data_IF_433597817305
#
_entry.id   IF_433597817305
#
_cell.length_a   1.000
_cell.length_b   1.000
_cell.length_c   1.000
_cell.angle_alpha   90.00
_cell.angle_beta   90.00
_cell.angle_gamma   90.00
#
_symmetry.space_group_name_H-M   'P 1'
#
loop_
_entity.id
_entity.type
_entity.pdbx_description
1 polymer ?
#
# COMPACT_ATOMS: atom_id res chain seq x y z
N UNK A 1 30.14 -2.17 -1.38
CA UNK A 1 29.22 -2.72 -2.02
C UNK A 1 28.10 -1.22 -1.50
N UNK A 2 27.93 -0.51 -3.33
CA UNK A 2 27.21 0.54 -2.89
C UNK A 2 25.45 -0.32 -2.94
N UNK A 3 24.62 0.22 -2.42
CA UNK A 3 23.11 0.10 -2.72
C UNK A 3 22.44 0.73 -3.67
N UNK A 4 21.28 0.34 -4.33
CA UNK A 4 20.36 1.26 -4.95
C UNK A 4 19.80 2.28 -4.42
N UNK A 5 20.22 2.57 -2.99
CA UNK A 5 19.32 3.33 -1.58
C UNK A 5 20.69 4.41 -1.46
N UNK A 6 21.17 4.27 -2.06
CA UNK A 6 22.66 5.05 -1.19
C UNK A 6 22.59 6.25 -1.93
N UNK A 7 21.42 6.81 -2.49
CA UNK A 7 21.14 8.15 -3.27
C UNK A 7 20.46 9.12 -2.17
N UNK A 8 19.97 8.37 -1.32
CA UNK A 8 18.65 8.89 -0.27
C UNK A 8 19.43 9.03 0.77
N UNK A 9 19.24 10.25 1.41
CA UNK A 9 19.64 10.69 3.24
C UNK A 9 18.87 10.11 3.88
N UNK A 10 20.03 9.98 5.10
CA UNK A 10 18.64 9.07 6.03
C UNK A 10 18.43 10.03 7.08
N UNK A 11 17.50 9.95 8.10
CA UNK A 11 16.38 8.51 7.59
C UNK A 11 15.37 9.32 6.54
N UNK A 12 15.29 7.95 6.14
CA UNK A 12 14.36 8.20 4.61
C UNK A 12 13.20 6.92 5.16
N UNK A 13 12.14 6.92 4.71
CA UNK A 13 10.62 6.16 4.95
C UNK A 13 10.51 5.87 3.78
N UNK A 14 11.03 3.96 3.61
CA UNK A 14 11.01 3.58 2.33
C UNK A 14 9.62 2.56 2.41
N UNK A 15 8.54 2.30 1.14
CA UNK A 15 8.18 1.53 1.01
C UNK A 15 8.25 0.45 0.02
N UNK A 16 8.08 -1.27 0.45
CA UNK A 16 8.43 -2.33 -0.86
C UNK A 16 7.24 -1.71 -1.58
N UNK A 17 7.04 -1.56 -2.76
CA UNK A 17 5.92 -1.51 -3.18
C UNK A 17 5.21 -3.10 -3.98
N UNK A 18 6.25 -3.83 -3.97
CA UNK A 18 5.55 -5.27 -4.25
C UNK A 18 5.00 -5.61 -3.20
N UNK A 19 5.36 -5.80 -1.83
CA UNK A 19 4.81 -6.16 -0.54
C UNK A 19 3.01 -5.15 -0.38
N UNK A 20 3.46 -3.54 -0.47
CA UNK A 20 2.33 -3.15 -0.68
C UNK A 20 1.16 -3.39 -1.52
N UNK A 21 1.45 -3.88 -2.75
CA UNK A 21 0.59 -4.08 -3.68
C UNK A 21 0.18 -5.44 -3.42
N UNK A 22 0.54 -6.64 -3.35
CA UNK A 22 0.00 -7.65 -2.60
C UNK A 22 -0.99 -7.69 -1.15
N UNK A 23 -0.48 -6.66 -0.72
CA UNK A 23 -1.14 -6.48 0.94
C UNK A 23 -2.69 -6.07 0.31
N UNK A 24 -2.65 -5.57 -0.49
CA UNK A 24 -3.88 -4.46 -1.09
C UNK A 24 -4.86 -5.26 -1.65
N UNK A 25 -3.82 -6.23 -2.66
CA UNK A 25 -5.02 -6.93 -3.52
C UNK A 25 -5.52 -7.96 -2.90
N UNK A 26 -4.84 -8.50 -1.69
CA UNK A 26 -5.19 -9.47 -0.60
C UNK A 26 -6.70 -9.28 0.22
N UNK A 27 -6.42 -7.83 0.67
CA UNK A 27 -7.56 -7.12 1.50
C UNK A 27 -9.27 -6.93 0.97
N UNK A 28 -8.53 -6.69 -0.61
CA UNK A 28 -9.80 -6.26 -1.56
C UNK A 28 -10.43 -7.99 -1.87
N UNK A 29 -9.69 -8.83 -2.35
CA UNK A 29 -10.44 -10.21 -2.16
C UNK A 29 -11.07 -10.74 -0.90
N UNK A 30 -10.64 -10.65 0.41
CA UNK A 30 -11.10 -11.06 1.51
C UNK A 30 -12.26 -10.41 1.42
N UNK A 31 -12.48 -9.07 1.51
CA UNK A 31 -13.89 -8.14 1.45
C UNK A 31 -15.11 -8.75 0.38
N UNK A 32 -14.16 -8.88 -0.93
CA UNK A 32 -14.96 -9.69 -2.08
C UNK A 32 -15.65 -10.86 -1.51
N UNK A 33 -14.66 -11.96 -1.43
CA UNK A 33 -14.97 -13.57 -1.10
C UNK A 33 -15.96 -13.43 0.68
N UNK A 34 -16.02 -12.36 0.95
CA UNK A 34 -17.06 -12.29 2.26
C UNK A 34 -18.02 -11.63 2.03
N UNK A 35 -18.60 -10.71 -0.01
CA UNK A 35 -19.68 -10.07 -0.07
C UNK A 35 -19.79 -8.93 0.72
N UNK A 36 -18.60 -8.01 1.34
CA UNK A 36 -18.87 -6.98 2.19
C UNK A 36 -17.70 -5.95 1.71
N UNK A 37 -18.60 -4.66 1.12
CA UNK A 37 -17.90 -3.79 1.32
C UNK A 37 -16.46 -3.18 1.86
N UNK A 38 -15.26 -2.87 1.42
CA UNK A 38 -14.05 -2.06 1.91
C UNK A 38 -13.75 -1.06 2.51
N UNK A 39 -13.88 -0.58 3.62
CA UNK A 39 -13.64 0.98 3.79
C UNK A 39 -12.05 1.08 4.48
N UNK A 40 -11.44 1.01 3.78
CA UNK A 40 -9.62 1.20 4.09
C UNK A 40 -9.81 2.82 5.46
N UNK A 41 -9.02 2.54 6.39
CA UNK A 41 -8.80 3.61 6.93
C UNK A 41 -7.15 4.20 6.75
N UNK A 42 -7.00 5.44 5.77
CA UNK A 42 -5.78 6.31 5.68
C UNK A 42 -5.17 6.95 6.55
N UNK A 43 -5.54 6.20 8.11
CA UNK A 43 -4.49 7.52 9.21
C UNK A 43 -3.27 6.69 9.31
N UNK A 44 -2.72 5.16 8.31
CA UNK A 44 -1.14 4.84 8.44
C UNK A 44 -0.58 4.89 7.53
N UNK A 45 -0.93 5.42 6.23
CA UNK A 45 -0.04 6.30 4.75
C UNK A 45 -0.20 7.36 4.76
N UNK A 46 -1.78 8.38 5.26
CA UNK A 46 -1.75 9.47 4.96
C UNK A 46 -1.74 9.66 3.53
N UNK A 47 -1.56 8.53 2.47
CA UNK A 47 -1.58 9.14 1.05
C UNK A 47 -2.38 9.39 -0.14
N UNK A 48 -2.41 10.30 -0.61
CA UNK A 48 -3.99 10.36 -1.19
C UNK A 48 -3.69 9.19 -2.55
N UNK A 49 -2.63 9.19 -3.40
CA UNK A 49 -2.21 8.30 -3.99
C UNK A 49 -2.38 6.37 -3.88
N UNK A 50 -2.24 5.82 -2.50
CA UNK A 50 -2.20 4.64 -1.91
C UNK A 50 -3.61 4.93 -1.81
N UNK A 51 -4.91 5.91 -1.09
CA UNK A 51 -6.03 5.79 -0.96
C UNK A 51 -6.56 5.61 -2.68
N UNK A 52 -6.47 6.24 -3.59
CA UNK A 52 -6.91 6.10 -4.56
C UNK A 52 -6.99 4.76 -5.56
N UNK A 53 -5.99 3.93 -5.24
CA UNK A 53 -5.28 2.69 -5.34
C UNK A 53 -6.40 1.68 -4.69
N UNK A 54 -6.37 1.96 -3.61
CA UNK A 54 -7.12 1.42 -2.25
C UNK A 54 -8.69 0.89 -3.30
N UNK A 55 -9.57 2.53 -3.73
CA UNK A 55 -10.14 1.92 -3.97
C UNK A 55 -10.60 1.93 -5.73
N UNK A 56 -9.73 1.82 -6.47
CA UNK A 56 -9.54 1.14 -7.91
C UNK A 56 -9.49 -0.37 -7.38
N UNK A 57 -9.09 -1.11 -6.44
CA UNK A 57 -9.14 -2.20 -6.08
C UNK A 57 -10.29 -3.00 -5.74
N UNK A 58 -11.48 -1.89 -4.69
CA UNK A 58 -12.57 -2.44 -4.32
C UNK A 58 -12.94 -2.70 -3.00
#
# INVERSE_FOLDING_TARGET
>A
MASALDYLDTPSLLVDIDKMERNLQEMAAVAADAGVGLRPHIKTHKSPSLAKRQVELG
#
